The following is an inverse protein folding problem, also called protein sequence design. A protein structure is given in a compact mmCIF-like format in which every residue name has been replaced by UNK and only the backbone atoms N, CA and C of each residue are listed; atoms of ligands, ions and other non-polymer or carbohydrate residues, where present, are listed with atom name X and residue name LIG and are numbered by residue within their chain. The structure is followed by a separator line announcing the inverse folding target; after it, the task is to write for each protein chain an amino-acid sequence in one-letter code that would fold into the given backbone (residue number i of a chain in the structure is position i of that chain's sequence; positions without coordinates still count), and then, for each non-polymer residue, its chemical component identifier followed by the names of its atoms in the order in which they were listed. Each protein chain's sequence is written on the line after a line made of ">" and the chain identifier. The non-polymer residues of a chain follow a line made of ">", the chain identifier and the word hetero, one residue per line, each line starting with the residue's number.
data_IF_538501655138
#
_entry.id   IF_538501655138
#
_cell.length_a   1.000
_cell.length_b   1.000
_cell.length_c   1.000
_cell.angle_alpha   90.00
_cell.angle_beta   90.00
_cell.angle_gamma   90.00
#
_symmetry.space_group_name_H-M   'P 1'
#
loop_
_entity.id
_entity.type
_entity.pdbx_description
1 polymer ?
#
# COMPACT_ATOMS: atom_id res chain seq x y z
N UNK A 1 10.39 4.49 13.10
CA UNK A 1 9.33 5.04 12.49
C UNK A 1 8.04 4.25 12.50
N UNK A 2 7.19 4.57 13.13
CA UNK A 2 6.24 3.65 13.46
C UNK A 2 4.86 3.22 12.44
N UNK A 3 4.56 2.09 11.87
CA UNK A 3 4.13 2.26 10.25
C UNK A 3 2.58 2.88 10.11
N UNK A 4 2.40 4.02 10.92
CA UNK A 4 0.79 4.94 11.29
C UNK A 4 0.71 6.02 10.65
N UNK A 5 1.90 6.45 10.09
CA UNK A 5 1.69 8.01 9.91
C UNK A 5 1.85 8.25 8.62
N UNK A 6 2.73 7.17 7.65
CA UNK A 6 3.51 7.56 6.18
C UNK A 6 2.89 8.87 5.57
N UNK A 7 1.45 8.68 5.29
CA UNK A 7 0.92 9.94 4.63
C UNK A 7 1.54 11.37 5.27
N UNK A 8 1.10 11.03 6.36
CA UNK A 8 1.56 12.59 7.03
C UNK A 8 3.00 12.91 7.08
N UNK A 9 3.95 11.19 7.24
CA UNK A 9 5.17 12.02 7.51
C UNK A 9 5.74 12.28 5.49
N UNK A 10 5.43 11.83 4.56
CA UNK A 10 5.46 12.37 3.35
C UNK A 10 5.19 13.47 3.52
N UNK A 11 4.29 14.40 3.83
CA UNK A 11 3.90 15.81 3.79
C UNK A 11 4.92 16.30 4.31
N UNK A 12 5.76 16.44 5.63
CA UNK A 12 7.00 16.86 6.25
C UNK A 12 8.19 16.43 5.54
N UNK A 13 8.33 15.37 5.29
CA UNK A 13 9.60 15.12 4.39
C UNK A 13 9.74 15.92 2.81
N UNK A 14 8.34 16.19 2.44
CA UNK A 14 8.00 16.83 0.92
C UNK A 14 9.08 18.26 0.83
N UNK A 15 8.35 19.08 2.33
CA UNK A 15 8.79 20.27 2.61
C UNK A 15 10.18 20.33 2.88
N UNK A 16 10.85 19.58 3.78
CA UNK A 16 12.27 19.30 3.86
C UNK A 16 13.34 19.02 2.65
N UNK A 17 12.47 18.46 1.73
CA UNK A 17 13.42 17.62 0.32
C UNK A 17 13.48 19.01 -0.18
N UNK A 18 12.56 19.99 -0.62
CA UNK A 18 12.38 20.88 -1.26
C UNK A 18 13.31 22.36 -0.97
N UNK A 19 13.31 21.91 0.72
CA UNK A 19 14.73 22.76 1.21
C UNK A 19 16.36 22.69 1.22
N UNK A 20 16.21 21.25 0.77
CA UNK A 20 17.47 20.15 0.93
C UNK A 20 17.39 19.30 0.04
N UNK A 21 17.75 19.49 -1.52
CA UNK A 21 16.70 18.64 -2.43
C UNK A 21 18.43 17.44 -2.91
N UNK A 22 19.36 17.65 -2.77
CA UNK A 22 20.46 17.16 -2.52
C UNK A 22 20.64 16.27 -1.33
N UNK A 23 19.69 16.40 -0.27
CA UNK A 23 20.43 15.40 0.78
C UNK A 23 19.66 14.62 0.34
N UNK A 24 20.29 12.78 0.91
CA UNK A 24 19.96 11.52 0.56
C UNK A 24 19.30 10.95 1.29
N UNK A 25 19.34 11.37 2.74
CA UNK A 25 18.73 10.82 3.96
C UNK A 25 17.16 11.47 3.56
N UNK A 26 17.07 12.63 3.51
CA UNK A 26 15.45 13.21 3.29
C UNK A 26 14.80 12.68 2.03
N UNK A 27 15.49 12.79 0.70
CA UNK A 27 15.56 11.89 0.21
C UNK A 27 14.48 10.58 0.29
N UNK A 28 15.49 9.68 0.69
CA UNK A 28 15.30 8.47 0.92
C UNK A 28 14.08 8.64 2.45
N UNK A 29 13.65 9.03 3.05
CA UNK A 29 12.86 9.12 4.29
C UNK A 29 11.50 9.79 3.73
N UNK A 30 11.49 10.32 2.49
CA UNK A 30 10.25 11.03 1.54
C UNK A 30 10.00 9.61 0.94
N UNK A 31 10.74 8.75 -0.22
CA UNK A 31 10.60 7.73 -0.99
C UNK A 31 10.11 6.64 0.01
N UNK A 32 10.57 6.39 1.08
CA UNK A 32 10.20 4.97 2.01
C UNK A 32 8.83 5.30 2.30
N UNK A 33 8.49 6.47 3.12
CA UNK A 33 7.29 6.78 3.53
C UNK A 33 6.49 6.44 2.41
N UNK A 34 6.56 7.39 1.19
CA UNK A 34 5.70 7.09 -0.03
C UNK A 34 5.57 5.65 -0.56
N UNK A 35 6.43 4.87 -0.43
CA UNK A 35 6.41 3.31 -0.75
C UNK A 35 6.01 2.43 -0.11
N UNK A 36 5.30 2.72 1.92
CA UNK A 36 4.66 2.64 2.91
C UNK A 36 3.28 3.35 2.80
N UNK A 37 3.27 4.35 2.17
CA UNK A 37 1.91 5.28 1.79
C UNK A 37 0.26 4.53 1.29
N UNK A 38 -0.26 4.21 2.24
CA UNK A 38 -1.77 3.88 1.48
C UNK A 38 -2.13 4.03 -0.17
N UNK A 39 -2.00 5.23 -0.21
CA UNK A 39 -2.26 5.72 -1.91
C UNK A 39 -1.24 6.28 -2.78
N UNK A 40 0.04 6.64 -2.32
CA UNK A 40 1.22 7.39 -2.79
C UNK A 40 2.31 6.40 -3.61
N UNK A 41 2.24 5.18 -3.43
CA UNK A 41 3.33 4.01 -3.89
C UNK A 41 4.28 4.77 -5.13
N UNK A 42 3.48 5.13 -6.10
CA UNK A 42 3.72 5.57 -7.57
C UNK A 42 4.55 6.73 -7.17
N UNK A 43 4.36 7.81 -6.17
CA UNK A 43 5.49 8.83 -6.38
C UNK A 43 6.99 8.70 -5.43
N UNK A 44 6.97 7.21 -5.27
CA UNK A 44 8.07 6.89 -4.13
C UNK A 44 9.78 7.11 -5.20
N UNK A 45 9.37 6.43 -6.82
CA UNK A 45 10.65 6.26 -7.70
C UNK A 45 11.22 7.72 -7.64
N UNK A 46 11.30 8.73 -7.52
CA UNK A 46 12.25 10.23 -8.34
C UNK A 46 12.84 10.59 -6.72
N UNK A 47 12.42 9.85 -5.34
CA UNK A 47 13.41 10.42 -4.73
C UNK A 47 14.20 9.07 -4.09
N UNK A 48 13.46 7.69 -4.17
CA UNK A 48 14.49 6.60 -4.31
C UNK A 48 15.54 6.59 -5.33
N UNK A 49 15.24 6.70 -6.26
CA UNK A 49 16.41 6.91 -7.56
C UNK A 49 17.45 8.61 -6.83
N UNK A 50 16.91 9.28 -6.73
CA UNK A 50 18.08 10.70 -6.31
C UNK A 50 18.83 10.02 -4.76
N UNK A 51 17.71 9.25 -4.44
CA UNK A 51 18.43 8.99 -2.61
C UNK A 51 19.83 8.03 -2.99
N UNK A 52 19.32 7.20 -4.26
CA UNK A 52 20.51 6.11 -4.23
C UNK A 52 21.72 6.73 -5.33
N UNK A 53 21.30 7.57 -6.25
CA UNK A 53 22.38 8.25 -6.37
C UNK A 53 23.41 9.13 -5.98
N UNK A 54 22.48 9.82 -5.06
CA UNK A 54 23.68 10.76 -3.46
C UNK A 54 23.74 10.00 -2.48
N UNK A 55 23.81 8.36 -2.33
CA UNK A 55 24.42 7.90 -1.45
C UNK A 55 25.81 7.36 -1.65
N UNK A 56 26.51 7.75 -0.16
CA UNK A 56 28.04 7.49 -0.67
C UNK A 56 27.99 6.31 0.11
N UNK A 57 29.00 5.47 -1.06
CA UNK A 57 29.11 4.12 -0.78
C UNK A 57 30.65 3.80 -0.22
N UNK A 58 31.42 5.00 -0.03
CA UNK A 58 32.69 4.69 1.05
C UNK A 58 32.96 3.12 1.96
N UNK A 59 31.89 2.82 2.37
CA UNK A 59 31.55 1.60 3.50
C UNK A 59 32.52 0.10 2.93
N UNK A 60 33.60 0.42 3.42
CA UNK A 60 34.29 -1.00 3.28
C UNK A 60 33.42 -1.99 4.37
N UNK A 61 33.68 -2.83 4.07
CA UNK A 61 32.78 -4.29 4.29
C UNK A 61 31.18 -4.09 5.26
N UNK A 62 30.17 -4.40 4.57
CA UNK A 62 29.15 -4.35 5.45
C UNK A 62 28.96 -3.95 6.79
N UNK A 63 30.10 -2.95 7.11
CA UNK A 63 29.88 -1.94 8.03
C UNK A 63 28.93 -0.05 7.78
N UNK A 64 27.58 -0.06 8.03
CA UNK A 64 27.14 1.15 7.99
C UNK A 64 27.40 1.98 9.47
N UNK A 65 28.45 1.88 8.86
CA UNK A 65 29.46 2.58 9.73
C UNK A 65 29.23 4.64 8.86
N UNK A 66 28.20 5.42 9.65
CA UNK A 66 28.15 6.57 8.59
C UNK A 66 26.72 6.94 8.85
N UNK A 67 26.01 6.01 8.63
CA UNK A 67 24.05 6.34 8.86
C UNK A 67 24.22 6.11 9.90
N UNK A 68 23.70 7.40 10.52
CA UNK A 68 22.63 7.80 11.83
C UNK A 68 21.56 8.47 11.44
N UNK A 69 20.19 7.24 11.46
CA UNK A 69 18.90 7.54 11.45
C UNK A 69 17.97 8.68 12.43
N UNK A 70 18.83 8.73 13.36
CA UNK A 70 18.68 9.97 14.48
C UNK A 70 18.98 11.08 14.38
N UNK A 71 20.52 11.12 13.88
CA UNK A 71 21.40 12.54 13.38
C UNK A 71 20.50 13.32 12.45
N UNK A 72 19.64 14.63 13.47
CA UNK A 72 19.06 15.94 12.54
C UNK A 72 19.66 16.35 11.26
N UNK A 73 21.51 15.89 11.35
CA UNK A 73 22.64 16.41 10.18
C UNK A 73 22.26 15.28 9.34
N UNK A 74 22.02 14.50 9.46
CA UNK A 74 22.30 13.03 8.40
C UNK A 74 22.27 13.50 7.16
N UNK A 75 23.05 13.01 5.49
CA UNK A 75 22.97 13.43 5.03
C UNK A 75 23.11 12.43 3.74
N UNK A 76 23.74 11.26 4.44
CA UNK A 76 23.66 9.85 3.86
C UNK A 76 22.16 9.35 3.51
N UNK A 77 22.31 8.04 2.83
CA UNK A 77 21.04 7.45 3.43
C UNK A 77 21.16 5.60 3.47
N UNK A 78 20.51 4.68 4.00
CA UNK A 78 20.69 3.02 4.04
C UNK A 78 20.67 2.80 3.46
N UNK A 79 21.46 1.60 3.17
CA UNK A 79 21.71 0.24 1.88
C UNK A 79 20.02 0.00 1.49
N UNK A 80 19.18 -0.15 2.39
CA UNK A 80 17.84 -0.33 2.51
C UNK A 80 17.23 0.21 1.31
N UNK A 81 17.92 1.42 0.57
CA UNK A 81 17.16 2.54 -0.62
C UNK A 81 17.20 1.40 -1.47
N UNK A 82 18.10 0.80 -1.91
CA UNK A 82 18.37 -0.20 -3.09
C UNK A 82 17.01 -1.38 -2.81
N UNK A 83 16.83 -1.96 -2.45
CA UNK A 83 15.53 -2.82 -1.89
C UNK A 83 14.54 -1.76 -1.89
N UNK A 84 14.32 -0.82 -1.41
CA UNK A 84 12.80 0.43 -2.27
C UNK A 84 12.81 0.53 -3.30
N UNK A 85 13.85 0.92 -3.93
CA UNK A 85 14.14 1.13 -5.10
C UNK A 85 13.86 0.23 -6.06
N UNK A 86 14.84 -1.10 -5.63
CA UNK A 86 14.06 -2.48 -6.30
C UNK A 86 12.28 -2.45 -6.12
N UNK A 87 12.09 -2.43 -5.35
CA UNK A 87 10.45 -2.42 -5.36
C UNK A 87 9.34 -1.56 -6.15
N UNK A 88 10.14 0.01 -6.27
CA UNK A 88 9.42 1.06 -7.17
C UNK A 88 9.88 0.46 -8.48
N UNK A 89 10.89 0.03 -8.74
CA UNK A 89 10.98 0.02 -10.16
C UNK A 89 9.85 -1.26 -10.66
N UNK A 90 9.93 -2.23 -9.57
CA UNK A 90 8.94 -3.34 -9.80
C UNK A 90 7.29 -2.92 -10.29
N UNK A 91 6.97 -2.16 -9.10
CA UNK A 91 5.98 -1.86 -9.38
C UNK A 91 5.61 -0.85 -10.77
N UNK A 92 6.21 -0.46 -11.29
CA UNK A 92 6.72 0.98 -12.26
C UNK A 92 6.91 -0.24 -13.68
N UNK A 93 6.39 -1.37 -13.53
CA UNK A 93 7.11 -2.53 -15.03
C UNK A 93 9.13 -2.76 -15.18
N UNK A 94 9.65 -2.19 -14.82
CA UNK A 94 10.39 -1.92 -14.50
C UNK A 94 11.41 -2.86 -14.35
N UNK A 95 11.47 -4.17 -14.70
CA UNK A 95 11.86 -5.26 -14.19
C UNK A 95 13.43 -5.75 -14.47
N UNK A 96 14.28 -5.43 -15.18
CA UNK A 96 15.37 -5.17 -15.55
C UNK A 96 16.12 -4.44 -14.18
N UNK A 97 15.78 -3.32 -14.23
CA UNK A 97 15.96 -2.10 -13.01
C UNK A 97 15.75 -2.78 -11.55
N UNK A 98 14.93 -3.41 -11.22
CA UNK A 98 14.25 -4.18 -10.01
C UNK A 98 15.06 -4.86 -9.84
N UNK A 99 15.61 -5.84 -10.47
CA UNK A 99 16.43 -7.19 -10.20
C UNK A 99 17.93 -6.57 -9.92
N UNK A 100 18.14 -5.70 -11.15
CA UNK A 100 19.74 -4.90 -10.40
C UNK A 100 19.61 -4.37 -9.09
N UNK A 101 18.71 -3.51 -8.48
CA UNK A 101 18.56 -3.04 -7.04
C UNK A 101 18.20 -4.34 -5.98
N UNK A 102 17.45 -5.33 -6.42
CA UNK A 102 17.54 -6.26 -5.72
C UNK A 102 18.53 -7.12 -5.33
N UNK A 103 19.46 -7.52 -6.30
CA UNK A 103 20.83 -7.90 -6.55
C UNK A 103 21.36 -7.06 -5.75
N UNK A 104 22.19 -6.07 -5.92
CA UNK A 104 22.14 -4.64 -5.31
C UNK A 104 22.26 -5.11 -4.01
N UNK A 105 21.27 -4.72 -3.14
CA UNK A 105 20.65 -4.86 -1.63
C UNK A 105 21.41 -6.87 -1.38
N UNK A 106 20.85 -7.19 -1.68
CA UNK A 106 20.72 -8.57 -1.33
C UNK A 106 22.51 -9.12 -0.97
N UNK A 107 23.94 -8.59 -2.15
CA UNK A 107 24.84 -8.68 -1.86
C UNK A 107 25.78 -8.05 -1.16
N UNK A 108 24.93 -6.65 -0.85
CA UNK A 108 25.55 -5.74 -0.26
C UNK A 108 25.49 -5.62 1.45
N UNK A 109 24.70 -6.42 2.00
CA UNK A 109 24.24 -6.74 3.37
C UNK A 109 24.61 -7.69 4.09
N UNK A 110 24.46 -8.05 5.13
CA UNK A 110 24.99 -9.16 6.12
C UNK A 110 23.72 -10.01 5.81
N UNK A 111 24.32 -11.26 5.52
CA UNK A 111 23.42 -12.77 5.27
C UNK A 111 22.30 -12.12 5.83
N UNK A 112 22.28 -12.11 7.49
CA UNK A 112 21.16 -12.12 8.63
C UNK A 112 20.06 -10.94 8.10
N UNK A 113 20.60 -9.94 7.15
CA UNK A 113 19.83 -8.55 7.45
C UNK A 113 17.79 -9.16 6.64
N UNK A 114 17.32 -8.42 7.80
CA UNK A 114 15.97 -8.52 7.98
C UNK A 114 15.33 -9.00 6.65
N UNK A 115 16.01 -7.71 5.37
CA UNK A 115 14.85 -7.29 4.47
C UNK A 115 16.00 -8.17 2.79
N UNK A 116 16.62 -9.06 3.33
CA UNK A 116 17.19 -10.00 2.63
C UNK A 116 16.87 -10.92 2.29
N UNK A 117 15.82 -12.05 2.59
CA UNK A 117 15.05 -12.77 2.28
C UNK A 117 13.35 -12.01 0.82
N UNK A 118 13.50 -10.90 1.74
CA UNK A 118 12.63 -10.25 1.06
C UNK A 118 13.00 -9.62 -0.67
N UNK A 119 14.24 -9.25 -0.52
CA UNK A 119 14.97 -8.96 -1.95
C UNK A 119 14.90 -10.18 -3.26
N UNK A 120 15.48 -11.03 -2.34
CA UNK A 120 15.78 -12.32 -2.62
C UNK A 120 13.99 -12.69 -3.41
N UNK A 121 13.03 -12.64 -2.43
CA UNK A 121 11.10 -13.35 -3.13
C UNK A 121 11.30 -12.33 -4.30
N UNK A 122 11.92 -10.71 -4.12
CA UNK A 122 11.49 -9.49 -5.22
C UNK A 122 12.06 -10.25 -6.64
N UNK A 123 13.56 -11.02 -6.58
CA UNK A 123 13.73 -11.69 -7.92
C UNK A 123 12.97 -12.28 -8.45
N UNK A 124 12.41 -13.27 -7.43
CA UNK A 124 11.58 -14.61 -7.86
C UNK A 124 9.80 -14.05 -8.63
N UNK A 125 9.49 -12.70 -7.89
CA UNK A 125 8.53 -12.02 -8.28
C UNK A 125 8.24 -11.35 -9.48
N UNK A 126 9.99 -10.26 -9.98
CA UNK A 126 9.93 -10.29 -10.87
C UNK A 126 10.06 -11.23 -12.16
N UNK A 127 10.59 -12.08 -12.20
CA UNK A 127 11.17 -13.30 -12.77
C UNK A 127 9.48 -13.86 -13.11
N UNK A 128 8.76 -14.20 -12.46
CA UNK A 128 7.15 -14.81 -12.56
C UNK A 128 6.40 -13.67 -13.15
N UNK A 129 6.62 -12.41 -12.81
CA UNK A 129 5.76 -11.02 -13.81
C UNK A 129 6.08 -11.10 -15.43
N UNK A 130 7.21 -11.19 -15.28
CA UNK A 130 8.07 -11.05 -17.18
C UNK A 130 7.55 -12.51 -18.09
N UNK A 131 7.27 -13.51 -17.03
CA UNK A 131 6.64 -15.08 -17.52
C UNK A 131 4.91 -14.66 -17.95
N UNK A 132 4.14 -14.04 -17.10
CA UNK A 132 2.61 -13.48 -17.15
C UNK A 132 2.69 -12.55 -18.11
N UNK A 133 3.30 -11.70 -18.22
CA UNK A 133 3.40 -10.25 -19.14
C UNK A 133 3.13 -10.99 -20.46
N UNK A 134 4.43 -12.75 -20.92
CA UNK A 134 4.47 -13.00 -22.20
C UNK A 134 3.09 -13.77 -22.84
N UNK A 135 2.26 -13.71 -22.34
CA UNK A 135 0.60 -14.31 -22.37
C UNK A 135 -0.31 -13.53 -21.64
N UNK A 136 -0.05 -11.93 -21.94
CA UNK A 136 -1.56 -10.63 -21.04
C UNK A 136 -3.27 -11.80 -21.52
N UNK A 137 -3.46 -11.93 -20.31
CA UNK A 137 -5.04 -12.32 -20.78
C UNK A 137 -6.04 -10.86 -21.01
N UNK A 138 -6.83 -11.37 -21.52
CA UNK A 138 -7.81 -10.54 -22.29
C UNK A 138 -8.99 -9.33 -21.45
N UNK A 139 -7.64 -9.28 -20.73
CA UNK A 139 -8.94 -8.19 -19.72
C UNK A 139 -9.09 -6.71 -19.51
N UNK A 140 -10.19 -6.63 -20.08
CA UNK A 140 -9.83 -4.75 -19.57
C UNK A 140 -10.28 -4.51 -17.91
N UNK A 141 -9.26 -3.69 -17.75
CA UNK A 141 -9.73 -3.42 -16.34
C UNK A 141 -10.12 -1.80 -16.26
N UNK A 142 -11.74 -1.57 -15.66
CA UNK A 142 -11.98 0.04 -16.02
C UNK A 142 -12.47 0.23 -13.94
N UNK A 143 -12.38 1.36 -13.62
CA UNK A 143 -12.95 1.61 -12.47
C UNK A 143 -14.71 1.40 -12.36
N UNK A 144 -14.99 1.23 -11.46
CA UNK A 144 -16.49 0.65 -11.30
C UNK A 144 -17.64 2.34 -11.32
N UNK A 145 -16.51 3.33 -10.95
CA UNK A 145 -17.23 4.57 -11.52
C UNK A 145 -17.28 5.59 -9.72
N UNK A 146 -17.56 6.49 -9.86
CA UNK A 146 -17.17 7.23 -8.30
C UNK A 146 -18.34 7.60 -7.52
N UNK A 147 -19.62 6.29 -8.15
CA UNK A 147 -21.03 5.98 -7.31
C UNK A 147 -20.56 4.95 -6.60
N UNK A 148 -19.53 3.98 -6.82
CA UNK A 148 -18.96 3.28 -5.71
C UNK A 148 -17.66 3.58 -4.90
N UNK A 149 -16.35 4.07 -5.85
CA UNK A 149 -15.22 4.28 -5.48
C UNK A 149 -15.42 5.91 -5.01
N UNK A 150 -14.31 6.35 -4.02
CA UNK A 150 -14.46 7.76 -3.91
C UNK A 150 -13.11 7.57 -3.06
N UNK A 151 -12.37 8.68 -2.50
CA UNK A 151 -11.05 8.86 -1.87
C UNK A 151 -11.18 8.61 -0.48
N UNK A 152 -11.99 7.26 -0.17
CA UNK A 152 -11.24 6.38 1.02
C UNK A 152 -11.26 4.64 -0.06
N UNK A 153 -10.24 4.12 1.09
CA UNK A 153 -10.45 2.37 0.51
C UNK A 153 -11.70 1.64 0.51
N UNK A 154 -11.88 1.33 -0.97
CA UNK A 154 -13.00 0.08 -0.88
C UNK A 154 -12.43 -0.98 -1.54
N UNK A 155 -13.13 -2.19 -0.54
CA UNK A 155 -11.62 -3.35 -0.66
C UNK A 155 -13.07 -4.50 -0.59
N UNK A 156 -12.45 -6.09 -0.55
CA UNK A 156 -13.26 -7.12 -0.32
C UNK A 156 -14.93 -6.57 -0.86
N UNK A 157 -14.56 -6.62 -2.56
CA UNK A 157 -16.02 -6.74 -3.23
C UNK A 157 -16.45 -8.51 -3.32
N UNK A 158 -17.91 -8.57 -3.20
CA UNK A 158 -18.71 -9.55 -2.66
C UNK A 158 -20.20 -9.83 -3.95
N UNK A 159 -19.52 -9.86 -5.18
CA UNK A 159 -21.03 -9.91 -6.09
C UNK A 159 -21.96 -11.01 -5.89
N UNK A 160 -23.74 -10.69 -5.48
CA UNK A 160 -24.35 -11.87 -6.14
C UNK A 160 -24.26 -12.68 -7.37
N UNK A 161 -25.40 -13.46 -7.18
CA UNK A 161 -24.74 -14.66 -8.32
C UNK A 161 -25.36 -14.10 -9.49
N UNK A 162 -26.32 -13.29 -9.08
CA UNK A 162 -27.44 -12.77 -10.48
C UNK A 162 -26.40 -11.51 -11.05
N UNK A 163 -25.58 -11.12 -10.14
CA UNK A 163 -24.49 -9.97 -10.77
C UNK A 163 -25.40 -8.67 -10.13
N UNK A 164 -26.34 -8.17 -9.24
CA UNK A 164 -26.77 -7.02 -9.52
C UNK A 164 -26.94 -6.44 -7.79
N UNK A 165 -26.50 -7.19 -6.93
CA UNK A 165 -25.67 -6.44 -5.76
C UNK A 165 -24.55 -6.93 -5.44
N UNK A 166 -23.77 -5.70 -4.95
CA UNK A 166 -22.45 -5.86 -4.49
C UNK A 166 -22.58 -5.42 -3.13
N UNK A 167 -21.71 -6.53 -2.51
CA UNK A 167 -21.51 -5.83 -1.19
C UNK A 167 -20.13 -5.99 -1.09
N UNK A 168 -19.55 -4.75 -0.05
CA UNK A 168 -18.29 -4.30 -0.02
C UNK A 168 -17.79 -3.41 1.52
N UNK A 169 -16.16 -3.95 1.94
CA UNK A 169 -15.88 -3.03 2.85
C UNK A 169 -15.25 -1.84 2.12
N UNK A 170 -15.94 -0.70 3.54
CA UNK A 170 -15.25 0.90 3.03
C UNK A 170 -14.74 1.90 4.77
N UNK A 171 -14.09 2.55 4.22
CA UNK A 171 -13.49 3.38 5.43
C UNK A 171 -13.91 4.43 5.17
N UNK A 172 -14.92 4.82 4.30
CA UNK A 172 -16.07 6.10 3.89
C UNK A 172 -16.50 6.58 5.45
N UNK A 173 -16.35 7.66 5.33
CA UNK A 173 -17.31 8.35 6.14
C UNK A 173 -18.85 8.41 6.16
N UNK A 174 -19.29 7.50 7.18
CA UNK A 174 -20.59 6.87 6.89
C UNK A 174 -21.79 8.29 7.08
N UNK A 175 -23.19 7.42 6.20
CA UNK A 175 -23.56 9.08 5.77
C UNK A 175 -24.51 9.40 7.38
N UNK A 176 -24.89 8.71 8.19
CA UNK A 176 -24.67 8.94 9.32
C UNK A 176 -23.82 9.72 10.37
N UNK A 177 -22.73 10.01 9.73
CA UNK A 177 -21.18 10.47 10.69
C UNK A 177 -20.61 9.85 11.74
N UNK A 178 -21.39 8.81 12.15
CA UNK A 178 -21.07 7.81 13.14
C UNK A 178 -19.66 7.50 13.45
N UNK A 179 -18.47 7.28 12.45
CA UNK A 179 -17.08 6.67 12.38
C UNK A 179 -16.57 7.88 12.42
N UNK A 180 -16.94 8.93 12.07
CA UNK A 180 -15.83 10.59 11.79
C UNK A 180 -14.94 10.96 12.64
N UNK A 181 -15.33 10.65 13.82
CA UNK A 181 -14.02 10.73 15.47
C UNK A 181 -13.78 9.03 15.69
N UNK A 182 -13.59 8.38 15.08
CA UNK A 182 -13.28 6.85 15.42
C UNK A 182 -12.38 6.35 14.75
N UNK A 183 -11.45 6.56 14.73
CA UNK A 183 -10.35 6.31 13.89
C UNK A 183 -9.76 4.92 14.31
N UNK A 184 -9.32 4.36 13.47
CA UNK A 184 -8.02 3.14 13.18
C UNK A 184 -6.65 4.10 13.64
N UNK A 185 -6.37 3.86 14.86
CA UNK A 185 -5.14 4.73 15.03
C UNK A 185 -4.19 3.59 14.09
N UNK A 186 -4.01 2.48 13.77
CA UNK A 186 -2.82 1.95 12.79
C UNK A 186 -2.80 2.55 10.86
N UNK A 187 -4.65 2.70 11.06
CA UNK A 187 -4.72 3.24 9.44
C UNK A 187 -4.41 4.83 9.40
N UNK A 188 -5.15 5.16 10.79
CA UNK A 188 -4.98 6.49 10.77
C UNK A 188 -6.20 7.04 9.50
N UNK A 189 -7.67 6.29 9.42
CA UNK A 189 -8.88 6.24 9.09
C UNK A 189 -9.76 5.61 9.71
N UNK A 190 -11.08 5.78 9.49
CA UNK A 190 -12.68 5.44 9.48
C UNK A 190 -12.44 3.99 10.18
N UNK A 191 -12.85 3.21 10.81
CA UNK A 191 -12.82 1.88 10.99
C UNK A 191 -13.88 1.61 9.63
N UNK A 192 -13.36 0.30 9.13
CA UNK A 192 -14.36 -0.41 8.21
C UNK A 192 -16.25 -0.44 8.75
N UNK A 193 -16.77 -0.39 7.18
CA UNK A 193 -18.33 -0.63 7.47
C UNK A 193 -17.88 -1.22 6.17
N UNK A 194 -19.71 -1.93 5.86
CA UNK A 194 -19.98 -2.75 5.37
C UNK A 194 -21.13 -1.65 4.27
N UNK A 195 -21.07 -1.81 2.87
CA UNK A 195 -21.77 -0.86 2.30
C UNK A 195 -22.49 -2.05 1.45
N UNK A 196 -23.72 -1.99 0.57
CA UNK A 196 -24.40 -2.83 -0.46
C UNK A 196 -24.59 -1.34 -1.23
N UNK A 197 -24.45 -1.71 -2.53
CA UNK A 197 -25.11 -1.77 -4.02
C UNK A 197 -25.75 -2.48 -4.76
N UNK A 198 -27.15 -1.99 -5.40
CA UNK A 198 -27.82 -2.54 -6.51
C UNK A 198 -27.50 -2.09 -7.59
N UNK A 199 -27.36 -2.69 -9.17
CA UNK A 199 -27.80 -1.99 -10.22
C UNK A 199 -29.42 -1.61 -10.30
N UNK A 200 -29.70 -0.60 -11.27
CA UNK A 200 -31.29 -0.16 -11.56
C UNK A 200 -31.12 -1.42 -12.66
N UNK A 201 -32.68 -1.05 -13.38
CA UNK A 201 -32.69 -1.70 -14.49
C UNK A 201 -31.65 -1.49 -15.83
N UNK A 202 -31.04 -0.63 -16.00
CA UNK A 202 -30.20 -0.38 -16.87
C UNK A 202 -28.99 -1.11 -16.71
N UNK A 203 -28.89 -1.84 -15.66
CA UNK A 203 -27.33 -2.12 -15.09
C UNK A 203 -26.87 -1.10 -14.74
N UNK A 204 -26.86 -0.01 -14.06
CA UNK A 204 -26.09 1.26 -13.60
C UNK A 204 -26.38 0.60 -12.06
N UNK A 205 -25.17 1.14 -11.47
CA UNK A 205 -24.65 0.48 -9.63
C UNK A 205 -24.90 2.02 -9.47
N UNK A 206 -25.99 2.09 -8.57
CA UNK A 206 -26.60 3.12 -7.32
C UNK A 206 -25.86 3.19 -6.48
N UNK A 207 -26.27 4.75 -5.64
CA UNK A 207 -25.63 4.93 -4.50
C UNK A 207 -25.77 3.88 -3.32
N UNK A 208 -24.57 3.53 -2.82
CA UNK A 208 -24.77 2.38 -1.62
C UNK A 208 -25.22 3.01 -0.71
N UNK A 209 -25.61 1.78 0.00
CA UNK A 209 -26.38 1.59 1.35
C UNK A 209 -25.43 1.51 2.25
N UNK A 210 -25.71 1.87 3.89
CA UNK A 210 -25.08 1.37 4.78
C UNK A 210 -25.55 0.25 5.21
N UNK A 211 -24.95 -1.23 5.30
CA UNK A 211 -26.15 -2.21 6.27
C UNK A 211 -25.84 -1.86 7.67
N UNK A 212 -26.96 -2.41 8.31
CA UNK A 212 -27.19 -2.63 9.91
C UNK A 212 -25.99 -2.92 10.81
N UNK A 213 -25.77 -3.91 10.01
CA UNK A 213 -24.53 -4.90 10.99
C UNK A 213 -23.12 -4.33 11.27
N UNK A 214 -23.21 -2.90 10.79
CA UNK A 214 -22.08 -2.09 11.12
C UNK A 214 -22.28 -1.86 12.75
N UNK A 215 -20.29 -2.05 13.33
CA UNK A 215 -19.60 -1.89 14.48
C UNK A 215 -18.46 -0.73 14.52
N UNK A 216 -18.37 -0.16 15.50
CA UNK A 216 -17.41 0.38 15.37
C UNK A 216 -15.85 -0.07 15.91
N UNK A 217 -15.96 -1.51 15.52
CA UNK A 217 -14.42 -1.88 15.07
C UNK A 217 -14.31 -2.60 13.57
N UNK A 218 -13.90 -3.60 13.47
CA UNK A 218 -12.86 -3.97 12.06
C UNK A 218 -13.93 -4.94 11.56
N UNK A 219 -14.05 -4.40 10.43
CA UNK A 219 -15.35 -5.80 9.64
C UNK A 219 -15.12 -5.74 8.28
N UNK A 220 -15.50 -6.82 7.79
CA UNK A 220 -15.05 -6.68 6.32
C UNK A 220 -15.80 -7.91 5.42
N UNK A 221 -16.73 -7.96 4.55
CA UNK A 221 -17.19 -9.07 3.91
C UNK A 221 -16.15 -10.28 3.34
N UNK A 222 -16.60 -11.27 3.16
CA UNK A 222 -16.07 -12.32 2.96
C UNK A 222 -16.77 -13.07 2.07
N UNK A 223 -17.83 -13.37 1.77
CA UNK A 223 -18.56 -14.06 0.98
C UNK A 223 -20.27 -13.31 1.38
N UNK A 224 -20.90 -14.49 -0.49
CA UNK A 224 -22.52 -14.23 0.05
C UNK A 224 -23.18 -15.58 -0.61
N UNK A 225 -23.88 -16.73 0.10
CA UNK A 225 -24.30 -17.05 -0.43
C UNK A 225 -24.78 -17.39 -1.80
N UNK A 226 -25.78 -18.49 -2.47
CA UNK A 226 -25.50 -18.95 -3.74
C UNK A 226 -26.83 -17.99 -4.25
N UNK A 227 -27.94 -18.19 -3.04
CA UNK A 227 -28.85 -17.74 -2.79
C UNK A 227 -29.42 -16.38 -2.25
N UNK A 228 -28.02 -15.55 -2.69
CA UNK A 228 -28.35 -14.01 -1.51
C UNK A 228 -28.41 -13.97 -0.64
N UNK A 229 -29.42 -15.09 0.66
CA UNK A 229 -29.79 -15.01 1.72
C UNK A 229 -29.18 -14.81 2.73
N UNK A 230 -27.59 -15.13 2.99
CA UNK A 230 -26.81 -14.93 3.90
C UNK A 230 -25.12 -14.38 3.46
N UNK A 231 -25.18 -13.36 3.80
CA UNK A 231 -23.38 -12.89 4.38
C UNK A 231 -22.80 -12.93 4.72
N UNK A 232 -21.50 -13.84 4.75
CA UNK A 232 -20.39 -13.76 5.83
C UNK A 232 -19.77 -12.83 5.65
N UNK A 233 -19.48 -12.34 7.19
CA UNK A 233 -18.50 -11.25 7.71
C UNK A 233 -17.55 -11.98 8.21
N UNK A 234 -16.61 -11.22 8.23
CA UNK A 234 -15.55 -11.15 9.17
C UNK A 234 -15.56 -9.94 10.53
N UNK A 235 -15.61 -10.14 11.53
CA UNK A 235 -16.01 -8.89 12.82
C UNK A 235 -14.81 -9.59 13.67
N UNK A 236 -13.89 -8.38 14.44
CA UNK A 236 -12.98 -8.13 15.50
C UNK A 236 -13.98 -7.45 16.67
N UNK A 237 -14.53 -8.02 17.67
CA UNK A 237 -14.83 -7.71 18.95
C UNK A 237 -13.73 -7.51 19.67
N UNK A 238 -12.64 -7.78 19.69
CA UNK A 238 -11.94 -7.60 20.64
C UNK A 238 -10.51 -8.39 20.38
N UNK A 239 -10.24 -8.54 19.04
CA UNK A 239 -8.93 -9.15 18.84
C UNK A 239 -8.70 -10.14 17.93
N UNK A 240 -10.02 -10.94 18.60
CA UNK A 240 -9.73 -12.22 18.16
C UNK A 240 -10.14 -12.98 16.75
N UNK A 241 -11.20 -11.72 16.05
CA UNK A 241 -11.19 -12.04 14.85
C UNK A 241 -12.53 -13.54 14.46
N UNK A 242 -13.65 -13.02 14.04
CA UNK A 242 -14.65 -14.07 13.99
C UNK A 242 -15.59 -13.68 12.65
N UNK A 243 -15.98 -14.90 12.14
CA UNK A 243 -16.61 -15.50 10.70
C UNK A 243 -17.83 -15.29 11.10
#
# INVERSE_FOLDING_TARGET
>A
MEEKFFNQAADIWKELVAQNPDNANLNWKLGYSYSNSYNQKDKALPYLEKAAELRKTDYGSFNIAGYDAFDPKEMNCPPEVDYWLGRAYHLDGKFDKADAQYTKFRDSVDPKHELRPSAVRGLEQTASARLLMKDPKPYTVSNIGAVINNDHPDFSPVVSVDGNAMFYTSRRIRPDSSNLDIIDEVAGLPYEAIFVSYKDRAGTWQTPELLNINTLGHLATINVSADGQTLLVYRDDGGDGNI
#
